data_IF_536663189278
#
_entry.id   IF_536663189278
#
_cell.length_a   1.000
_cell.length_b   1.000
_cell.length_c   1.000
_cell.angle_alpha   90.00
_cell.angle_beta   90.00
_cell.angle_gamma   90.00
#
_symmetry.space_group_name_H-M   'P 1'
#
loop_
_entity.id
_entity.type
_entity.pdbx_description
1 polymer ?
#
# COMPACT_ATOMS: atom_id res chain seq x y z
N UNK A 1 12.49 2.36 10.78
CA UNK A 1 14.03 2.14 10.29
C UNK A 1 14.33 3.43 11.64
N UNK A 2 14.91 3.35 12.68
CA UNK A 2 15.48 4.71 13.63
C UNK A 2 16.44 4.71 13.35
N UNK A 3 16.61 6.29 13.20
CA UNK A 3 17.44 7.09 13.36
C UNK A 3 17.83 7.30 14.47
N UNK A 4 19.27 7.27 14.67
CA UNK A 4 20.00 6.91 16.04
C UNK A 4 19.84 8.19 16.77
N UNK A 5 19.46 9.05 17.69
CA UNK A 5 19.30 9.89 18.25
C UNK A 5 18.04 9.90 19.18
N UNK A 6 16.81 10.59 18.45
CA UNK A 6 15.52 10.05 18.99
C UNK A 6 14.50 8.74 18.16
N UNK A 7 14.52 8.22 19.44
CA UNK A 7 13.26 7.05 19.16
C UNK A 7 12.20 7.29 18.51
N UNK A 8 12.23 7.60 17.38
CA UNK A 8 10.98 8.06 16.20
C UNK A 8 10.29 6.73 16.27
N UNK A 9 8.99 6.07 17.10
CA UNK A 9 8.49 5.63 16.00
C UNK A 9 7.10 5.84 15.11
N UNK A 10 7.50 5.04 13.52
CA UNK A 10 6.50 5.30 12.58
C UNK A 10 5.52 3.93 12.57
N UNK A 11 4.20 4.14 12.88
CA UNK A 11 3.14 3.46 12.20
C UNK A 11 2.71 3.77 10.86
N UNK A 12 3.00 3.20 10.02
CA UNK A 12 2.38 3.46 8.73
C UNK A 12 0.86 2.18 8.59
N UNK A 13 -0.11 2.65 8.23
CA UNK A 13 -1.22 1.63 7.93
C UNK A 13 -1.79 2.35 6.55
N UNK A 14 -2.08 1.44 5.58
CA UNK A 14 -2.13 1.19 4.35
C UNK A 14 -3.55 0.39 4.22
N UNK A 15 -4.82 1.31 3.87
CA UNK A 15 -5.74 0.95 3.36
C UNK A 15 -6.50 1.08 1.61
N UNK A 16 -7.35 0.25 1.47
CA UNK A 16 -7.47 0.41 0.16
C UNK A 16 -8.57 1.13 -0.38
N UNK A 17 -8.67 2.28 -0.93
CA UNK A 17 -10.41 3.08 -0.81
C UNK A 17 -10.41 2.82 -2.47
N UNK A 18 -11.61 2.19 -2.58
CA UNK A 18 -12.37 1.49 -3.95
C UNK A 18 -13.51 2.19 -4.18
N UNK A 19 -12.94 2.93 -5.86
CA UNK A 19 -14.19 3.53 -6.72
C UNK A 19 -13.94 2.35 -7.87
N UNK A 20 -15.06 2.79 -8.71
CA UNK A 20 -15.38 1.67 -9.58
C UNK A 20 -14.10 2.19 -10.92
N UNK A 21 -13.91 3.44 -10.97
CA UNK A 21 -12.69 3.70 -11.84
C UNK A 21 -10.97 4.23 -11.28
N UNK A 22 -11.17 4.01 -10.31
CA UNK A 22 -9.62 4.16 -9.06
C UNK A 22 -9.18 3.39 -8.05
N UNK A 23 -7.90 3.45 -8.11
CA UNK A 23 -7.79 2.38 -7.07
C UNK A 23 -7.18 3.64 -5.78
N UNK A 24 -7.33 3.67 -4.72
CA UNK A 24 -6.35 4.80 -3.77
C UNK A 24 -6.04 3.78 -2.49
N UNK A 25 -4.94 4.59 -1.95
CA UNK A 25 -4.26 3.92 -1.23
C UNK A 25 -4.49 5.26 0.16
N UNK A 26 -5.10 4.97 1.10
CA UNK A 26 -5.15 5.62 2.45
C UNK A 26 -3.85 4.93 3.49
N UNK A 27 -3.02 5.84 3.32
CA UNK A 27 -2.34 5.98 4.12
C UNK A 27 -2.03 7.06 5.39
N UNK A 28 -1.95 5.96 6.77
CA UNK A 28 -1.77 6.84 8.31
C UNK A 28 -0.76 6.40 8.58
N UNK A 29 -0.60 7.25 8.71
CA UNK A 29 1.16 7.37 9.44
C UNK A 29 0.88 8.13 11.27
N UNK A 30 1.57 7.01 12.32
CA UNK A 30 1.45 7.98 13.43
C UNK A 30 2.86 8.08 13.87
N UNK A 31 3.32 9.35 14.07
CA UNK A 31 4.92 9.52 14.59
C UNK A 31 4.89 10.21 16.03
N UNK A 32 5.57 9.15 17.12
CA UNK A 32 5.87 8.83 18.73
C UNK A 32 6.93 9.58 18.45
N UNK A 33 7.34 11.14 19.47
CA UNK A 33 8.76 11.14 19.42
C UNK A 33 9.27 10.74 20.40
N UNK A 34 10.12 9.91 21.39
CA UNK A 34 10.60 9.63 22.77
C UNK A 34 10.61 10.98 23.79
N UNK A 35 10.92 11.97 23.09
CA UNK A 35 11.70 13.33 23.72
C UNK A 35 10.31 14.54 23.95
N UNK A 36 9.35 14.20 23.03
CA UNK A 36 8.22 14.92 23.05
C UNK A 36 7.60 14.49 24.63
N UNK A 37 7.20 15.92 24.93
CA UNK A 37 5.55 15.04 26.05
C UNK A 37 4.74 14.39 25.06
N UNK A 38 3.86 14.24 26.59
CA UNK A 38 2.68 12.74 26.71
C UNK A 38 1.65 13.58 25.13
N UNK A 39 1.96 14.63 24.31
CA UNK A 39 0.46 15.08 23.49
C UNK A 39 1.48 15.42 22.19
N UNK A 40 3.13 15.24 22.17
CA UNK A 40 3.08 15.57 20.82
C UNK A 40 3.27 14.28 19.66
N UNK A 41 2.22 13.37 20.12
CA UNK A 41 1.69 12.19 18.61
C UNK A 41 1.48 12.75 17.44
N UNK A 42 2.18 13.27 16.38
CA UNK A 42 1.45 13.27 15.59
C UNK A 42 0.81 12.41 14.52
N UNK A 43 -0.70 12.66 14.29
CA UNK A 43 -1.14 11.34 13.17
C UNK A 43 -1.80 12.15 11.99
N UNK A 44 -1.64 11.55 11.06
CA UNK A 44 -2.12 12.29 9.80
C UNK A 44 -2.27 10.82 9.15
N UNK A 45 -3.32 11.54 8.17
CA UNK A 45 -3.80 10.86 6.84
C UNK A 45 -3.82 11.41 5.83
N UNK A 46 -3.22 10.63 4.87
CA UNK A 46 -3.20 11.43 3.24
C UNK A 46 -4.33 9.84 2.20
N UNK A 47 -4.58 10.58 1.36
CA UNK A 47 -4.81 9.87 0.36
C UNK A 47 -4.51 9.40 -0.96
N UNK A 48 -3.84 8.95 -0.89
CA UNK A 48 -2.69 8.77 -2.47
C UNK A 48 -2.62 7.56 -3.62
N UNK A 49 -3.21 8.70 -4.94
CA UNK A 49 -3.40 7.64 -5.70
C UNK A 49 -1.89 6.75 -5.78
N UNK A 50 -2.61 5.62 -6.12
CA UNK A 50 -1.66 4.48 -6.75
C UNK A 50 -1.87 4.18 -8.31
N UNK A 51 -0.17 4.13 -8.43
CA UNK A 51 0.51 4.14 -9.84
C UNK A 51 0.34 2.74 -10.14
N UNK A 52 -0.65 2.12 -11.06
CA UNK A 52 -0.35 0.97 -11.74
C UNK A 52 -0.71 0.93 -13.01
N UNK A 53 -0.75 -0.34 -13.89
CA UNK A 53 -1.27 -0.21 -15.50
C UNK A 53 -2.63 -0.58 -15.43
N UNK A 54 -3.18 -0.16 -16.50
CA UNK A 54 -4.80 -0.06 -16.26
C UNK A 54 -5.60 -1.62 -16.21
N UNK A 55 -4.57 -3.03 -16.91
CA UNK A 55 -5.17 -3.58 -16.39
C UNK A 55 -4.86 -4.49 -15.16
N UNK A 56 -4.74 -4.02 -14.27
CA UNK A 56 -3.80 -4.38 -12.80
C UNK A 56 -4.99 -3.83 -12.03
N UNK A 57 -5.99 -2.81 -12.35
CA UNK A 57 -7.16 -2.52 -11.40
C UNK A 57 -7.82 -3.58 -10.43
N UNK A 58 -8.17 -4.56 -11.20
CA UNK A 58 -9.12 -5.67 -10.83
C UNK A 58 -8.04 -6.57 -9.86
N UNK A 59 -6.42 -6.66 -9.90
CA UNK A 59 -5.63 -7.03 -9.06
C UNK A 59 -5.87 -6.12 -7.67
N UNK A 60 -5.56 -4.93 -7.55
CA UNK A 60 -5.69 -3.86 -6.32
C UNK A 60 -7.53 -4.09 -5.84
N UNK A 61 -8.64 -3.83 -6.72
CA UNK A 61 -9.52 -4.37 -6.28
C UNK A 61 -9.54 -5.08 -5.05
N UNK A 62 -8.84 -6.43 -5.33
CA UNK A 62 -8.81 -7.58 -4.07
C UNK A 62 -7.75 -7.41 -3.29
N UNK A 63 -6.86 -6.50 -3.06
CA UNK A 63 -5.69 -6.38 -2.41
C UNK A 63 -5.97 -6.91 -0.98
N UNK A 64 -4.68 -7.59 -0.73
CA UNK A 64 -4.81 -8.36 0.70
C UNK A 64 -3.11 -8.26 1.27
N UNK A 65 -2.88 -7.68 1.88
CA UNK A 65 -1.60 -7.43 2.58
C UNK A 65 -0.78 -8.68 3.68
N UNK A 66 -0.31 -9.55 3.15
CA UNK A 66 0.85 -11.12 4.01
C UNK A 66 1.40 -10.33 5.10
N UNK A 67 2.63 -9.09 4.06
CA UNK A 67 3.68 -8.48 5.26
C UNK A 67 3.88 -6.90 5.00
N UNK A 68 4.17 -6.26 5.75
CA UNK A 68 4.95 -5.20 5.55
C UNK A 68 6.28 -5.18 5.79
N UNK A 69 7.29 -4.98 4.98
CA UNK A 69 8.45 -4.47 5.05
C UNK A 69 8.72 -3.35 5.05
N UNK A 70 9.83 -2.89 5.90
CA UNK A 70 10.35 -1.45 5.77
C UNK A 70 11.47 -1.39 5.48
N UNK A 71 12.04 -0.37 4.10
CA UNK A 71 13.04 -0.61 3.64
C UNK A 71 13.70 1.29 3.71
N UNK A 72 14.58 1.69 3.98
CA UNK A 72 14.93 3.40 3.85
C UNK A 72 13.64 4.27 4.47
N UNK A 73 12.84 5.12 3.60
CA UNK A 73 12.01 5.99 3.90
C UNK A 73 11.46 5.31 3.29
N UNK A 74 10.73 4.16 2.62
CA UNK A 74 9.94 3.61 1.93
C UNK A 74 9.47 2.36 2.79
N UNK A 75 8.32 2.24 2.24
CA UNK A 75 7.24 0.57 3.26
C UNK A 75 6.94 -0.33 1.64
N UNK A 76 7.19 -1.08 1.77
CA UNK A 76 6.24 -2.38 0.79
C UNK A 76 5.09 -3.24 1.67
N UNK A 77 4.12 -3.29 1.42
CA UNK A 77 2.83 -3.91 1.52
C UNK A 77 2.84 -5.02 0.71
N UNK A 78 3.25 -6.00 1.22
CA UNK A 78 3.14 -7.45 -0.13
C UNK A 78 2.60 -8.40 0.01
N UNK A 79 1.56 -8.78 -1.42
CA UNK A 79 0.78 -10.05 -1.51
C UNK A 79 1.57 -10.66 -2.04
N UNK A 80 1.81 -11.77 -1.55
CA UNK A 80 2.72 -13.14 -1.58
C UNK A 80 1.97 -13.37 -3.36
N UNK A 81 0.69 -13.34 -3.62
CA UNK A 81 -0.05 -14.10 -4.77
C UNK A 81 -0.23 -13.03 -5.97
N UNK A 82 0.29 -11.78 -5.67
CA UNK A 82 -0.09 -10.51 -6.58
C UNK A 82 0.98 -9.72 -6.73
N UNK A 83 1.58 -9.26 -6.16
CA UNK A 83 2.50 -8.18 -5.53
C UNK A 83 3.29 -7.47 -4.85
N UNK A 84 3.36 -6.45 -5.20
CA UNK A 84 3.62 -5.34 -3.63
C UNK A 84 3.41 -3.93 -3.96
N UNK A 85 2.99 -3.28 -3.42
CA UNK A 85 2.34 -1.92 -3.33
C UNK A 85 3.51 -1.17 -2.52
N UNK A 86 4.35 -0.48 -2.83
CA UNK A 86 5.92 0.58 -2.89
C UNK A 86 5.27 1.28 -1.96
N UNK A 87 5.11 2.65 -1.26
CA UNK A 87 5.01 3.80 -1.02
C UNK A 87 6.87 3.86 -0.42
N UNK A 88 6.92 5.10 -1.44
CA UNK A 88 8.47 5.75 -1.31
C UNK A 88 8.08 6.69 -0.05
N UNK A 89 9.10 7.34 0.56
CA UNK A 89 8.96 8.30 1.16
C UNK A 89 7.43 8.79 2.29
N UNK A 90 7.14 7.31 2.91
CA UNK A 90 6.13 7.24 3.82
C UNK A 90 5.87 8.78 4.83
N UNK A 91 6.96 8.60 5.60
CA UNK A 91 7.63 9.48 6.32
C UNK A 91 8.04 11.48 5.75
N UNK A 92 7.68 11.56 4.58
CA UNK A 92 7.97 12.86 3.73
C UNK A 92 6.38 13.24 3.71
N UNK A 93 6.53 14.33 3.13
CA UNK A 93 5.54 15.45 2.92
C UNK A 93 4.72 15.19 1.54
N UNK A 94 5.50 14.14 0.69
CA UNK A 94 4.61 14.04 -0.93
C UNK A 94 4.86 12.10 -1.02
N UNK A 95 4.56 11.61 0.07
CA UNK A 95 4.50 9.87 0.23
C UNK A 95 3.62 9.68 -1.54
N UNK A 96 4.63 8.22 -2.24
CA UNK A 96 4.38 8.14 -3.58
C UNK A 96 3.83 6.91 -3.29
N UNK A 97 2.52 6.43 -3.86
CA UNK A 97 2.41 4.57 -4.10
C UNK A 97 2.53 4.30 -5.30
N UNK A 98 3.07 3.15 -5.71
CA UNK A 98 3.06 2.28 -6.59
C UNK A 98 2.88 0.61 -6.94
N UNK A 99 2.41 0.31 -7.39
CA UNK A 99 2.12 -1.11 -7.41
C UNK A 99 2.83 -1.71 -8.48
N UNK A 100 3.90 -2.83 -8.09
CA UNK A 100 4.86 -3.58 -8.80
C UNK A 100 4.09 -5.30 -8.23
N UNK A 101 3.49 -5.64 -9.86
CA UNK A 101 3.58 -6.98 -9.92
C UNK A 101 4.77 -8.26 -9.84
N UNK A 102 4.29 -9.17 -8.90
CA UNK A 102 5.12 -10.18 -8.71
C UNK A 102 5.66 -11.23 -9.93
N UNK A 103 6.77 -11.42 -10.74
CA UNK A 103 6.58 -12.14 -11.52
C UNK A 103 6.50 -14.17 -10.71
N UNK A 104 4.75 -14.34 -10.77
CA UNK A 104 4.28 -15.04 -10.80
C UNK A 104 4.13 -15.89 -12.14
N UNK A 105 4.40 -16.49 -12.63
CA UNK A 105 3.57 -17.83 -13.66
C UNK A 105 2.65 -18.05 -13.45
N UNK A 106 1.51 -17.45 -14.04
CA UNK A 106 0.29 -16.97 -14.08
C UNK A 106 -0.45 -17.94 -13.48
N UNK A 107 -0.81 -18.01 -12.07
CA UNK A 107 -2.00 -18.34 -11.48
C UNK A 107 -2.71 -17.65 -11.99
N UNK A 108 -3.53 -18.20 -13.00
CA UNK A 108 -4.90 -18.37 -14.01
C UNK A 108 -6.30 -18.40 -12.94
N UNK A 109 -6.19 -18.80 -11.55
CA UNK A 109 -7.41 -19.00 -11.05
C UNK A 109 -7.63 -18.33 -9.94
N UNK A 110 -8.57 -17.23 -9.33
CA UNK A 110 -9.08 -16.52 -8.75
C UNK A 110 -10.37 -15.50 -9.48
N UNK A 111 -10.18 -15.49 -10.58
CA UNK A 111 -10.94 -14.41 -10.98
C UNK A 111 -11.89 -15.10 -11.90
N UNK A 112 -13.35 -15.47 -11.51
CA UNK A 112 -14.37 -15.68 -12.45
C UNK A 112 -14.39 -14.79 -13.67
N UNK A 113 -13.58 -15.15 -14.40
CA UNK A 113 -13.80 -14.69 -16.03
C UNK A 113 -15.37 -14.77 -16.45
N UNK A 114 -16.31 -13.58 -16.30
CA UNK A 114 -17.61 -13.70 -17.36
C UNK A 114 -17.14 -14.02 -18.41
N UNK A 115 -17.52 -15.33 -17.94
CA UNK A 115 -17.95 -16.18 -19.39
C UNK A 115 -19.13 -15.96 -20.02
N UNK A 116 -19.03 -15.18 -20.54
CA UNK A 116 -20.49 -14.47 -21.60
C UNK A 116 -20.30 -16.39 -22.35
N UNK A 117 -21.43 -17.23 -22.00
CA UNK A 117 -21.68 -18.06 -23.12
C UNK A 117 -22.69 -17.15 -23.82
N UNK A 118 -22.72 -17.15 -24.93
CA UNK A 118 -22.74 -17.32 -26.47
C UNK A 118 -23.31 -18.72 -26.76
N UNK A 119 -24.97 -19.22 -26.22
CA UNK A 119 -25.30 -20.12 -27.04
C UNK A 119 -25.69 -19.70 -28.63
N UNK A 120 -25.39 -20.39 -29.38
CA UNK A 120 -25.93 -20.98 -30.61
C UNK A 120 -26.61 -21.54 -30.81
#
# INVERSE_FOLDING_TARGET
MLRRGEEVFGLAYLDMLRDDKSAEAKLWVLRLTTMAGPNEAEKWGKNLPIRYKPHEFNVLFYWVTHAVVPFKNSMCWVNYYQGILHCDDVFGDNPKVSYHRLPLDSFSACYPSRQTHKEL
#
